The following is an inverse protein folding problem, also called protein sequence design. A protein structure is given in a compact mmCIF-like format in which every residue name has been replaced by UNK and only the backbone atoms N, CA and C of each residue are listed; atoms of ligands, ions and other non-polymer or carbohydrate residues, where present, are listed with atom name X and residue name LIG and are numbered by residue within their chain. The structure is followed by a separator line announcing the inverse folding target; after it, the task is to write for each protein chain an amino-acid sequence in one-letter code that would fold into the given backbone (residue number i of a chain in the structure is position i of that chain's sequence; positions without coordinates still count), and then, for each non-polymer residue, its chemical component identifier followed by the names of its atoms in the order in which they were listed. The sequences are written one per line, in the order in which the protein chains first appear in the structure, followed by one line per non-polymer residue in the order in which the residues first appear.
data_IF_726749454783
#
_entry.id   IF_726749454783
#
_cell.length_a   1.000
_cell.length_b   1.000
_cell.length_c   1.000
_cell.angle_alpha   90.00
_cell.angle_beta   90.00
_cell.angle_gamma   90.00
#
_symmetry.space_group_name_H-M   'P 1'
#
loop_
_entity.id
_entity.type
_entity.pdbx_description
1 polymer ?
#
# COMPACT_ATOMS: atom_id res chain seq x y z
N UNK A 1 -21.93 28.82 36.91
CA UNK A 1 -21.22 27.67 36.74
C UNK A 1 -21.01 26.45 36.85
N UNK A 2 -21.79 26.23 37.54
CA UNK A 2 -22.13 24.49 37.64
C UNK A 2 -22.67 24.13 36.51
N UNK A 3 -23.61 24.37 35.78
CA UNK A 3 -24.17 23.97 34.76
C UNK A 3 -23.42 24.03 33.08
N UNK A 4 -22.25 24.66 32.86
CA UNK A 4 -21.02 25.07 32.26
C UNK A 4 -20.34 23.47 32.76
N UNK A 5 -19.52 23.16 33.85
CA UNK A 5 -19.16 22.05 33.78
C UNK A 5 -19.74 20.91 33.65
N UNK A 6 -20.81 20.42 33.92
CA UNK A 6 -21.79 19.53 33.68
C UNK A 6 -21.94 19.01 31.81
N UNK A 7 -22.11 20.39 31.02
CA UNK A 7 -22.10 20.42 29.82
C UNK A 7 -20.15 19.76 29.36
N UNK A 8 -19.91 20.83 29.78
CA UNK A 8 -18.61 19.82 28.86
C UNK A 8 -17.86 19.00 29.65
N UNK A 9 -18.53 17.81 30.67
CA UNK A 9 -18.00 16.48 31.12
C UNK A 9 -19.06 15.56 29.66
N UNK A 10 -20.30 16.41 29.95
CA UNK A 10 -20.78 14.96 28.86
C UNK A 10 -20.18 15.27 27.47
N UNK A 11 -19.85 16.30 27.23
CA UNK A 11 -19.28 16.38 25.91
C UNK A 11 -17.57 15.85 25.92
N UNK A 12 -17.61 15.85 26.43
CA UNK A 12 -16.36 14.94 26.57
C UNK A 12 -16.42 13.43 26.83
N UNK A 13 -17.24 12.87 27.60
CA UNK A 13 -17.82 11.79 27.72
C UNK A 13 -18.39 11.03 26.19
N UNK A 14 -19.43 12.03 25.42
CA UNK A 14 -19.76 11.32 24.56
C UNK A 14 -18.77 11.65 23.07
N UNK A 15 -17.93 12.74 23.64
CA UNK A 15 -16.67 12.47 22.13
C UNK A 15 -15.21 11.35 22.39
N UNK A 16 -15.29 10.90 23.63
CA UNK A 16 -14.71 9.96 24.04
C UNK A 16 -14.97 8.20 23.68
N UNK A 17 -16.74 8.32 24.05
CA UNK A 17 -16.99 7.06 23.91
C UNK A 17 -17.29 7.15 22.18
N UNK A 18 -17.69 7.92 21.45
CA UNK A 18 -17.83 8.57 19.90
C UNK A 18 -16.33 7.99 19.35
N UNK A 19 -15.28 8.56 20.13
CA UNK A 19 -13.82 8.62 19.69
C UNK A 19 -13.56 6.54 19.75
N UNK A 20 -13.64 6.40 21.37
CA UNK A 20 -13.51 4.96 21.06
C UNK A 20 -14.21 4.01 20.15
N UNK A 21 -15.60 4.33 19.75
CA UNK A 21 -15.95 3.46 19.29
C UNK A 21 -15.84 3.49 17.38
N UNK A 22 -15.34 4.77 17.26
CA UNK A 22 -14.66 5.39 15.93
C UNK A 22 -13.41 4.59 16.00
N UNK A 23 -12.29 4.29 16.92
CA UNK A 23 -11.39 3.93 17.02
C UNK A 23 -11.62 2.02 16.82
N UNK A 24 -12.96 1.80 17.22
CA UNK A 24 -12.52 0.10 16.75
C UNK A 24 -13.02 -0.43 15.71
N UNK A 25 -13.57 0.73 15.43
CA UNK A 25 -14.38 0.55 14.12
C UNK A 25 -13.35 0.54 12.65
N UNK A 26 -12.85 2.00 12.97
CA UNK A 26 -11.68 2.07 12.28
C UNK A 26 -10.38 0.76 12.24
N UNK A 27 -9.89 0.34 13.57
CA UNK A 27 -9.36 -0.97 13.52
C UNK A 27 -9.64 -2.57 12.82
N UNK A 28 -10.97 -2.46 12.25
CA UNK A 28 -11.63 -3.61 12.45
C UNK A 28 -11.40 -3.18 10.71
N UNK A 29 -12.03 -2.05 9.89
CA UNK A 29 -11.73 -1.41 8.90
C UNK A 29 -10.44 -1.63 8.04
N UNK A 30 -9.53 -1.31 8.82
CA UNK A 30 -8.13 -0.71 8.54
C UNK A 30 -7.34 -2.46 8.12
N UNK A 31 -7.84 -3.61 9.44
CA UNK A 31 -7.76 -4.57 9.30
C UNK A 31 -8.28 -5.29 8.00
N UNK A 32 -9.43 -5.41 7.46
CA UNK A 32 -10.17 -6.07 6.89
C UNK A 32 -9.59 -5.29 4.96
N UNK A 33 -9.27 -4.22 5.36
CA UNK A 33 -8.68 -3.74 3.81
C UNK A 33 -7.26 -4.24 3.51
N UNK A 34 -6.73 -4.07 4.67
CA UNK A 34 -5.07 -5.01 4.62
C UNK A 34 -5.02 -6.00 4.19
N UNK A 35 -6.39 -6.84 5.03
CA UNK A 35 -6.20 -8.44 4.55
C UNK A 35 -6.69 -8.11 3.01
N UNK A 36 -7.46 -7.75 2.37
CA UNK A 36 -8.32 -7.86 1.00
C UNK A 36 -6.71 -7.51 0.17
N UNK A 37 -6.00 -6.13 0.24
CA UNK A 37 -4.87 -5.45 -0.29
C UNK A 37 -3.72 -6.47 0.07
N UNK A 38 -3.08 -7.78 1.37
CA UNK A 38 -2.71 -9.02 1.28
C UNK A 38 -3.04 -9.98 0.48
N UNK A 39 -4.15 -10.00 0.13
CA UNK A 39 -4.53 -11.26 -0.53
C UNK A 39 -4.38 -10.89 -1.79
N UNK A 40 -4.56 -9.69 -2.79
CA UNK A 40 -4.24 -8.92 -3.55
C UNK A 40 -3.08 -8.95 -3.85
N UNK A 41 -2.11 -8.61 -3.22
CA UNK A 41 0.08 -8.70 -3.25
C UNK A 41 0.29 -10.25 -3.36
N UNK A 42 -0.50 -11.04 -2.30
CA UNK A 42 -0.31 -12.17 -2.11
C UNK A 42 -0.05 -13.00 -3.53
N UNK A 43 -0.87 -12.98 -4.76
CA UNK A 43 -1.22 -13.32 -6.08
C UNK A 43 -0.14 -12.84 -6.77
N UNK A 44 0.36 -11.68 -6.40
CA UNK A 44 1.39 -11.13 -7.31
C UNK A 44 2.99 -11.36 -6.73
N UNK A 45 2.84 -12.16 -5.07
CA UNK A 45 3.66 -12.52 -4.61
C UNK A 45 5.23 -13.05 -5.30
N UNK A 46 4.85 -13.68 -6.34
CA UNK A 46 5.21 -14.83 -7.09
C UNK A 46 7.01 -14.27 -8.29
N UNK A 47 5.63 -13.05 -8.55
CA UNK A 47 6.81 -12.52 -9.60
C UNK A 47 7.77 -11.68 -9.05
N UNK A 48 7.51 -11.27 -7.39
CA UNK A 48 8.65 -10.24 -7.03
C UNK A 48 9.38 -11.19 -6.24
N UNK A 49 10.84 -10.76 -6.34
CA UNK A 49 12.15 -11.59 -5.53
C UNK A 49 11.81 -11.42 -3.90
N UNK A 50 12.60 -11.94 -3.27
CA UNK A 50 12.66 -12.72 -2.17
C UNK A 50 12.85 -11.37 -1.54
N UNK A 51 13.41 -10.10 -1.98
CA UNK A 51 13.56 -8.77 -1.07
C UNK A 51 12.90 -7.80 -2.60
N UNK A 52 11.92 -7.14 -2.13
CA UNK A 52 11.78 -5.95 -3.64
C UNK A 52 11.64 -4.70 -2.66
N UNK A 53 11.86 -3.28 -3.32
CA UNK A 53 12.15 -2.42 -3.28
C UNK A 53 11.28 -1.82 -4.06
N UNK A 54 10.15 -1.41 -3.67
CA UNK A 54 9.12 -0.63 -4.19
C UNK A 54 8.76 0.75 -3.97
N UNK A 55 8.88 1.33 -5.29
CA UNK A 55 8.10 3.26 -5.25
C UNK A 55 7.10 3.18 -5.91
N UNK A 56 6.06 3.42 -4.89
CA UNK A 56 4.76 3.99 -5.38
C UNK A 56 4.47 5.48 -5.00
N UNK A 57 4.05 6.28 -6.37
CA UNK A 57 3.98 7.75 -6.32
C UNK A 57 5.43 8.10 -5.42
N UNK A 58 6.48 8.21 -5.78
CA UNK A 58 7.85 8.27 -5.33
C UNK A 58 7.79 8.04 -4.00
N UNK A 59 6.84 7.58 -3.21
CA UNK A 59 7.13 6.76 -1.89
C UNK A 59 7.47 5.52 -1.83
N UNK A 60 8.17 5.27 -0.79
CA UNK A 60 9.31 3.62 -0.46
C UNK A 60 8.65 2.86 0.20
N UNK A 61 8.18 1.33 -0.70
CA UNK A 61 7.69 0.37 0.52
C UNK A 61 8.40 -0.53 0.02
N UNK A 62 8.40 -1.46 1.31
CA UNK A 62 9.53 -2.86 1.27
C UNK A 62 8.66 -3.74 1.29
N UNK A 63 8.70 -5.17 0.45
CA UNK A 63 8.19 -6.34 0.43
C UNK A 63 9.36 -7.30 0.26
N UNK A 64 8.66 -7.79 1.02
CA UNK A 64 9.59 -9.49 1.08
C UNK A 64 8.87 -10.72 1.40
N UNK A 65 8.83 -12.17 0.62
CA UNK A 65 8.20 -12.85 0.38
C UNK A 65 9.20 -14.09 0.79
N UNK A 66 8.09 -15.09 1.58
CA UNK A 66 9.30 -15.98 1.72
C UNK A 66 8.16 -17.56 2.49
N UNK A 67 8.81 -18.47 2.69
CA UNK A 67 7.50 -19.82 3.29
C UNK A 67 8.22 -19.94 4.80
N UNK A 68 7.05 -20.80 5.31
CA UNK A 68 7.36 -21.53 6.82
C UNK A 68 6.72 -22.88 6.65
N UNK A 69 7.77 -23.83 7.30
CA UNK A 69 6.77 -25.34 7.82
C UNK A 69 6.22 -24.97 9.23
N UNK A 70 6.38 -24.06 10.22
CA UNK A 70 6.11 -23.78 10.87
C UNK A 70 4.67 -23.38 10.98
N UNK A 71 3.76 -23.84 12.45
CA UNK A 71 2.28 -23.35 12.50
C UNK A 71 2.31 -21.76 12.27
N UNK A 72 0.88 -21.66 11.71
CA UNK A 72 0.70 -19.92 11.42
C UNK A 72 0.86 -19.62 13.08
N UNK A 73 0.37 -19.69 13.97
CA UNK A 73 0.35 -19.70 15.34
C UNK A 73 1.85 -19.05 15.71
N UNK A 74 2.60 -20.05 15.71
CA UNK A 74 4.31 -20.31 15.57
C UNK A 74 4.85 -19.04 14.67
N UNK A 75 4.34 -18.54 13.75
CA UNK A 75 5.17 -18.01 12.52
C UNK A 75 4.61 -16.33 13.31
N UNK A 76 3.23 -16.31 13.45
CA UNK A 76 2.70 -14.73 13.71
C UNK A 76 3.10 -14.78 15.04
N UNK A 77 3.38 -15.63 15.94
CA UNK A 77 4.22 -15.15 17.73
C UNK A 77 5.52 -14.47 17.49
N UNK A 78 6.35 -15.16 15.96
CA UNK A 78 8.10 -14.05 15.81
C UNK A 78 7.23 -12.68 15.51
N UNK A 79 6.53 -12.51 14.83
CA UNK A 79 6.41 -10.95 14.46
C UNK A 79 5.28 -10.14 14.94
N UNK A 80 4.38 -10.77 16.29
CA UNK A 80 4.02 -10.33 17.07
C UNK A 80 5.11 -10.01 18.23
N UNK A 81 6.06 -10.50 18.30
CA UNK A 81 7.40 -10.64 19.57
C UNK A 81 8.28 -9.16 18.91
N UNK A 82 8.21 -9.25 17.76
CA UNK A 82 8.83 -8.37 17.12
C UNK A 82 8.38 -6.47 17.77
N UNK A 83 7.06 -6.74 17.36
CA UNK A 83 6.45 -6.02 17.51
C UNK A 83 6.33 -5.34 19.00
N UNK A 84 5.93 -6.16 19.92
CA UNK A 84 6.07 -6.22 21.46
C UNK A 84 7.20 -5.73 21.86
N UNK A 85 8.41 -5.97 21.49
CA UNK A 85 9.74 -5.53 21.93
C UNK A 85 10.43 -4.50 21.72
N UNK A 86 9.35 -4.13 20.54
CA UNK A 86 9.56 -2.63 19.87
C UNK A 86 9.17 -1.33 20.65
N UNK A 87 9.73 -0.47 20.63
CA UNK A 87 9.27 0.94 20.49
C UNK A 87 8.26 1.20 19.70
N UNK A 88 6.80 2.22 20.84
CA UNK A 88 5.79 2.47 19.70
C UNK A 88 5.22 3.76 20.07
N UNK A 89 4.70 4.74 19.76
CA UNK A 89 4.17 5.84 20.49
C UNK A 89 2.60 5.53 20.85
N UNK A 90 1.75 4.71 20.45
CA UNK A 90 0.98 3.79 20.82
C UNK A 90 1.21 3.16 22.25
N UNK A 91 2.41 2.87 22.58
CA UNK A 91 2.78 2.14 23.99
C UNK A 91 2.38 2.42 24.81
N UNK A 92 1.76 1.82 26.12
CA UNK A 92 0.58 2.86 26.97
C UNK A 92 0.29 3.93 26.71
N UNK A 93 -0.57 4.30 25.93
CA UNK A 93 -1.62 5.19 25.58
C UNK A 93 -2.58 5.51 26.64
N UNK A 94 -3.15 4.51 27.58
CA UNK A 94 -4.12 5.15 28.50
C UNK A 94 -3.12 6.04 29.64
N UNK A 95 -1.72 5.65 29.81
CA UNK A 95 -1.16 6.39 30.45
C UNK A 95 -0.37 7.74 30.16
N UNK A 96 -0.49 7.93 28.71
CA UNK A 96 -0.32 8.74 28.14
C UNK A 96 -1.50 10.16 27.90
N UNK A 97 -2.33 9.76 27.73
CA UNK A 97 -3.53 10.32 27.71
C UNK A 97 -3.78 11.01 29.05
N UNK A 98 -3.96 12.33 29.07
CA UNK A 98 -4.24 12.99 30.78
C UNK A 98 -6.25 12.73 31.26
N UNK A 99 -6.22 11.54 31.14
CA UNK A 99 -7.85 11.21 31.31
C UNK A 99 -8.54 12.03 32.78
N UNK A 100 -9.30 12.70 33.22
CA UNK A 100 -9.47 13.37 34.49
C UNK A 100 -9.57 12.25 35.69
N UNK A 101 -9.50 12.21 36.77
CA UNK A 101 -9.67 11.90 37.92
C UNK A 101 -10.68 10.69 38.13
N UNK A 102 -12.42 11.52 37.17
CA UNK A 102 -13.37 11.08 37.73
C UNK A 102 -13.70 9.38 36.26
N UNK A 103 -12.75 10.04 35.79
CA UNK A 103 -12.69 8.87 33.98
C UNK A 103 -11.74 7.42 34.90
N UNK A 104 -11.63 7.29 36.06
CA UNK A 104 -10.45 6.30 36.11
C UNK A 104 -11.26 4.80 35.94
N UNK A 105 -12.37 5.05 35.96
CA UNK A 105 -12.94 3.54 36.05
C UNK A 105 -12.85 3.32 34.22
N UNK A 106 -13.19 4.28 33.28
CA UNK A 106 -13.13 4.31 31.91
C UNK A 106 -11.34 3.72 31.57
N UNK A 107 -10.26 4.62 31.97
CA UNK A 107 -9.12 4.33 31.97
C UNK A 107 -8.60 2.83 32.31
N UNK A 108 -9.56 2.32 33.35
CA UNK A 108 -9.27 1.02 34.02
C UNK A 108 -9.69 -0.20 32.56
N UNK A 109 -10.88 0.32 31.63
CA UNK A 109 -11.29 -0.49 30.70
C UNK A 109 -10.17 -0.44 29.58
N UNK A 110 -9.79 0.40 29.45
CA UNK A 110 -8.63 0.93 28.03
C UNK A 110 -6.75 0.56 28.84
N UNK A 111 -7.02 0.09 29.45
CA UNK A 111 -5.48 0.24 30.31
C UNK A 111 -4.72 -1.24 28.98
N UNK A 112 -5.67 -2.06 29.00
CA UNK A 112 -5.24 -3.51 28.29
C UNK A 112 -5.05 -3.09 26.77
N UNK A 113 -5.64 -1.89 26.57
CA UNK A 113 -5.79 -2.08 24.45
C UNK A 113 -4.05 -1.57 24.39
N UNK A 114 -3.57 -2.94 23.90
CA UNK A 114 -2.23 -2.29 22.96
C UNK A 114 -2.89 -2.29 21.35
N UNK A 115 -2.65 -0.58 21.09
CA UNK A 115 -2.80 -0.13 19.94
C UNK A 115 -1.59 -0.22 18.86
N UNK A 116 -0.08 -0.86 19.28
CA UNK A 116 1.00 -0.54 18.78
C UNK A 116 0.70 -1.73 17.99
N UNK A 117 -0.02 -3.15 18.12
CA UNK A 117 -0.08 -4.53 17.65
C UNK A 117 -1.10 -4.78 17.18
N UNK A 118 -1.26 -5.31 15.95
CA UNK A 118 -2.88 -5.72 15.70
C UNK A 118 -2.38 -7.21 14.88
N UNK A 119 -3.12 -8.06 15.54
CA UNK A 119 -2.93 -9.39 15.16
C UNK A 119 -4.74 -9.83 14.28
N UNK A 120 -4.90 -10.40 13.41
CA UNK A 120 -5.97 -11.53 13.00
C UNK A 120 -5.46 -12.85 12.27
N UNK A 121 -6.60 -13.32 12.68
CA UNK A 121 -6.74 -14.78 12.26
C UNK A 121 -7.57 -15.46 11.61
N UNK A 122 -7.90 -15.64 10.47
CA UNK A 122 -9.29 -16.02 9.87
C UNK A 122 -8.99 -17.46 8.83
N UNK A 123 -9.19 -18.49 9.27
CA UNK A 123 -9.11 -19.30 8.43
C UNK A 123 -7.83 -19.61 7.81
N UNK A 124 -7.60 -19.82 6.83
CA UNK A 124 -6.09 -20.03 6.46
C UNK A 124 -5.48 -19.05 6.30
N UNK A 125 -5.64 -17.72 6.33
CA UNK A 125 -4.94 -16.57 6.65
C UNK A 125 -4.58 -15.62 7.79
N UNK A 126 -3.43 -15.56 8.17
CA UNK A 126 -3.00 -14.85 9.15
C UNK A 126 -2.56 -13.43 9.37
N UNK A 127 -2.25 -12.53 9.95
CA UNK A 127 -1.67 -11.64 10.24
C UNK A 127 -1.28 -10.79 11.43
N UNK A 128 0.21 -9.84 11.28
CA UNK A 128 0.28 -9.21 12.51
C UNK A 128 0.56 -8.16 11.74
N UNK A 129 0.20 -6.49 12.42
CA UNK A 129 0.50 -5.51 11.92
C UNK A 129 1.01 -4.65 13.57
N UNK A 130 1.98 -3.84 13.27
CA UNK A 130 2.44 -2.89 14.38
C UNK A 130 2.95 -1.50 13.82
N UNK A 131 3.24 -0.70 14.41
CA UNK A 131 3.80 0.74 14.36
C UNK A 131 5.02 0.68 15.16
N UNK A 132 6.27 0.90 14.58
CA UNK A 132 7.39 1.11 15.61
C UNK A 132 8.05 2.57 15.45
N UNK A 133 9.00 2.38 16.32
CA UNK A 133 9.19 4.00 16.64
C UNK A 133 10.01 4.13 15.66
N UNK A 134 10.16 5.03 14.82
CA UNK A 134 11.17 5.57 13.86
C UNK A 134 12.05 6.92 14.33
N UNK A 135 13.14 7.31 13.16
CA UNK A 135 14.38 8.52 13.55
C UNK A 135 13.07 9.99 12.98
N UNK A 136 11.80 9.50 12.45
CA UNK A 136 10.94 11.09 12.30
C UNK A 136 10.05 11.15 13.32
N UNK A 137 9.53 9.97 14.51
CA UNK A 137 8.67 9.68 14.93
C UNK A 137 8.64 10.95 16.20
N UNK A 138 7.67 11.53 16.39
CA UNK A 138 7.28 12.43 17.60
C UNK A 138 7.94 11.80 18.92
N UNK A 139 8.10 13.24 19.94
CA UNK A 139 8.59 13.13 20.92
C UNK A 139 7.93 12.11 22.00
N UNK A 140 6.47 12.05 21.08
CA UNK A 140 5.30 11.27 22.46
C UNK A 140 4.16 11.45 21.63
N UNK A 141 3.13 10.48 21.70
CA UNK A 141 1.93 10.74 20.83
C UNK A 141 1.42 11.75 20.73
N UNK A 142 1.22 13.10 21.29
CA UNK A 142 0.65 14.04 21.10
C UNK A 142 1.36 14.99 19.75
N UNK A 143 2.92 15.15 20.21
CA UNK A 143 3.66 15.27 19.21
C UNK A 143 3.72 14.50 17.33
N UNK A 144 3.39 13.34 17.56
CA UNK A 144 3.45 12.49 16.62
C UNK A 144 2.25 12.96 15.81
N UNK A 145 1.04 12.54 16.75
CA UNK A 145 -0.44 12.91 15.62
C UNK A 145 -0.47 14.61 15.80
N UNK A 146 0.09 15.03 16.12
CA UNK A 146 0.36 16.71 15.88
C UNK A 146 1.13 16.46 13.79
N UNK A 147 2.19 16.35 13.89
CA UNK A 147 3.22 16.22 12.78
C UNK A 147 2.16 14.92 11.79
N UNK A 148 1.59 14.25 11.92
CA UNK A 148 1.32 13.25 11.07
C UNK A 148 0.04 14.20 10.70
N UNK A 149 -1.12 14.84 11.62
CA UNK A 149 -2.41 15.66 11.34
C UNK A 149 -1.85 16.67 9.74
N UNK A 150 -0.50 17.34 10.25
CA UNK A 150 0.30 18.40 9.76
C UNK A 150 0.61 18.34 8.51
N UNK A 151 1.56 16.69 8.52
CA UNK A 151 2.44 16.55 6.98
C UNK A 151 1.38 15.19 6.29
N UNK A 152 0.88 14.36 6.76
CA UNK A 152 0.17 13.35 6.39
C UNK A 152 1.05 12.07 6.08
N UNK A 153 2.53 11.81 7.22
CA UNK A 153 3.44 11.01 6.77
C UNK A 153 3.35 10.14 7.95
N UNK A 154 2.78 8.95 7.83
CA UNK A 154 3.09 7.69 8.33
C UNK A 154 4.06 7.58 9.60
N UNK A 155 5.07 7.83 8.93
CA UNK A 155 6.70 8.19 9.71
C UNK A 155 6.87 9.06 10.66
N UNK A 156 5.83 9.88 11.11
CA UNK A 156 5.62 10.90 11.89
C UNK A 156 5.40 9.89 13.26
N UNK A 157 4.49 8.84 13.27
CA UNK A 157 3.73 7.72 14.32
C UNK A 157 4.69 6.64 14.51
N UNK A 158 5.64 6.44 12.96
CA UNK A 158 6.43 5.66 12.96
C UNK A 158 6.49 4.44 11.89
N UNK A 159 7.60 3.53 11.82
CA UNK A 159 7.77 2.22 10.59
C UNK A 159 6.86 1.34 10.80
N UNK A 160 6.32 1.21 9.94
CA UNK A 160 5.03 0.21 9.93
C UNK A 160 5.29 -1.27 9.64
N UNK A 161 5.40 -2.02 10.24
CA UNK A 161 5.86 -3.45 10.25
C UNK A 161 4.26 -3.98 9.69
N UNK A 162 4.13 -5.27 8.96
CA UNK A 162 3.14 -5.55 8.80
C UNK A 162 4.02 -6.81 8.05
N UNK A 163 3.13 -8.23 8.64
CA UNK A 163 3.45 -9.91 7.76
C UNK A 163 1.95 -10.17 8.07
N UNK A 164 1.78 -11.26 6.80
CA UNK A 164 0.80 -11.75 6.13
C UNK A 164 1.31 -13.66 5.99
N UNK A 165 0.66 -14.30 6.40
CA UNK A 165 1.40 -15.95 6.61
C UNK A 165 -0.44 -16.27 5.69
N UNK A 166 -0.14 -16.88 4.63
CA UNK A 166 -1.04 -17.74 4.08
C UNK A 166 -0.79 -19.26 4.32
N UNK A 167 -1.89 -20.45 4.45
CA UNK A 167 -1.56 -21.72 4.21
C UNK A 167 -1.57 -21.97 3.03
N UNK A 168 -0.74 -22.48 2.39
CA UNK A 168 -0.43 -23.26 1.25
C UNK A 168 -1.58 -24.92 1.06
N UNK A 169 -1.51 -25.35 -0.27
CA UNK A 169 -2.31 -26.60 -0.30
C UNK A 169 -1.66 -27.79 0.22
N UNK A 170 -0.03 -27.30 0.19
CA UNK A 170 0.59 -28.60 0.70
C UNK A 170 0.90 -29.17 2.43
N UNK A 171 0.07 -27.61 3.08
CA UNK A 171 0.26 -27.72 4.28
C UNK A 171 1.09 -26.55 5.01
N UNK A 172 2.16 -25.67 3.73
CA UNK A 172 3.40 -25.23 4.61
C UNK A 172 2.38 -23.55 4.53
N UNK A 173 3.43 -22.65 4.77
CA UNK A 173 2.43 -21.00 4.68
C UNK A 173 3.66 -20.27 3.83
N UNK A 174 3.07 -19.52 2.78
CA UNK A 174 3.65 -18.49 2.18
C UNK A 174 3.63 -17.27 3.43
N UNK A 175 4.49 -16.78 3.31
CA UNK A 175 4.34 -15.54 4.23
C UNK A 175 5.06 -14.06 3.74
N UNK A 176 4.33 -13.06 3.89
CA UNK A 176 4.57 -12.22 3.18
C UNK A 176 4.68 -10.79 4.06
N UNK A 177 5.41 -10.19 3.69
CA UNK A 177 6.30 -8.65 5.05
C UNK A 177 6.47 -7.55 3.75
N UNK A 178 5.48 -6.49 4.74
CA UNK A 178 5.88 -5.21 4.01
C UNK A 178 5.92 -4.32 5.03
N UNK A 179 6.91 -3.06 5.21
CA UNK A 179 7.20 -2.58 5.84
C UNK A 179 7.57 -0.89 4.76
N UNK A 180 7.53 -0.24 5.75
CA UNK A 180 8.20 1.43 5.72
C UNK A 180 9.18 1.64 6.46
N UNK A 181 9.54 2.54 5.69
CA UNK A 181 10.78 3.25 6.60
C UNK A 181 10.69 4.41 7.32
N UNK A 182 11.40 5.54 7.60
CA UNK A 182 10.96 6.72 8.30
C UNK A 182 10.02 7.49 7.52
N UNK A 183 9.73 7.63 6.59
CA UNK A 183 8.73 8.31 5.77
C UNK A 183 7.72 7.54 4.79
N UNK A 184 6.66 8.00 4.55
CA UNK A 184 5.24 7.51 4.18
C UNK A 184 4.44 8.56 3.79
N UNK A 185 4.17 9.51 3.19
CA UNK A 185 3.18 10.53 2.38
C UNK A 185 2.10 10.23 2.29
N UNK A 186 0.87 9.49 3.16
CA UNK A 186 -0.38 9.31 2.74
C UNK A 186 -1.02 9.88 1.46
N UNK A 187 -1.10 11.25 1.46
CA UNK A 187 -1.21 12.56 0.89
C UNK A 187 -0.73 12.02 -1.12
N UNK A 188 0.58 11.50 -0.97
CA UNK A 188 1.26 11.60 -2.06
C UNK A 188 1.38 10.37 -2.41
N UNK A 189 0.91 9.05 -1.68
CA UNK A 189 0.84 7.34 -2.33
C UNK A 189 -0.42 7.50 -2.71
N UNK A 190 -1.68 7.89 -2.13
CA UNK A 190 -3.38 8.31 -2.75
C UNK A 190 -3.19 9.89 -2.64
N UNK A 191 -3.00 10.29 -3.72
CA UNK A 191 -3.41 11.77 -3.53
C UNK A 191 -5.24 11.74 -4.05
N UNK A 192 -5.79 12.75 -3.48
CA UNK A 192 -7.68 13.30 -3.60
C UNK A 192 -7.63 13.16 -5.17
N UNK A 193 -9.01 12.49 -5.44
CA UNK A 193 -9.81 12.52 -7.04
C UNK A 193 -9.49 13.48 -7.44
N UNK A 194 -9.03 14.04 -8.58
CA UNK A 194 -8.96 15.26 -9.71
C UNK A 194 -7.32 15.62 -9.47
N UNK A 195 -6.16 15.12 -8.42
CA UNK A 195 -4.93 15.14 -8.53
C UNK A 195 -4.40 14.38 -8.62
N UNK A 196 -3.13 15.25 -9.68
CA UNK A 196 -2.13 14.30 -10.37
C UNK A 196 -0.99 13.40 -9.06
N UNK A 197 -0.88 12.51 -9.05
CA UNK A 197 -0.34 11.68 -8.26
C UNK A 197 1.48 12.21 -8.94
N UNK A 198 2.10 12.52 -7.41
CA UNK A 198 3.56 12.82 -7.32
C UNK A 198 4.07 11.40 -7.82
N UNK A 199 5.10 11.56 -8.82
CA UNK A 199 5.86 10.12 -9.77
C UNK A 199 6.07 10.64 -10.57
N UNK A 200 6.28 9.54 -11.78
CA UNK A 200 7.08 9.46 -12.79
C UNK A 200 6.07 8.93 -13.89
N UNK A 201 6.54 9.28 -15.06
CA UNK A 201 5.76 8.53 -16.47
C UNK A 201 6.49 7.60 -16.60
N UNK A 202 6.31 6.64 -17.13
CA UNK A 202 6.84 5.52 -17.91
C UNK A 202 8.27 6.02 -19.62
N UNK A 203 9.03 5.19 -19.13
CA UNK A 203 10.34 5.50 -20.60
C UNK A 203 9.99 4.85 -21.21
N UNK A 204 9.46 3.70 -21.39
CA UNK A 204 9.51 3.06 -22.70
C UNK A 204 8.42 3.08 -23.51
N UNK A 205 6.89 3.70 -22.88
CA UNK A 205 5.42 3.50 -23.35
C UNK A 205 5.32 5.24 -22.99
N UNK A 206 4.95 5.34 -23.95
CA UNK A 206 4.49 7.48 -23.82
C UNK A 206 2.97 7.33 -22.84
N UNK A 207 3.04 8.25 -22.30
CA UNK A 207 1.44 9.25 -21.59
C UNK A 207 0.38 8.85 -22.56
N UNK A 208 -0.69 7.88 -22.02
CA UNK A 208 -1.71 8.48 -22.27
C UNK A 208 -2.20 9.99 -23.23
N UNK A 209 -3.02 10.33 -24.27
CA UNK A 209 -3.67 11.37 -24.77
C UNK A 209 -4.42 12.14 -23.62
N UNK A 210 -4.95 13.23 -23.34
CA UNK A 210 -5.61 13.64 -22.49
C UNK A 210 -5.94 12.98 -21.10
N UNK A 211 -4.56 12.79 -20.59
CA UNK A 211 -4.72 12.18 -19.05
C UNK A 211 -3.71 12.57 -17.97
N UNK A 212 -4.17 12.61 -16.60
CA UNK A 212 -3.40 12.79 -15.40
C UNK A 212 -2.75 11.17 -14.71
N UNK A 213 -2.23 11.37 -14.58
CA UNK A 213 -1.40 9.88 -13.54
C UNK A 213 -2.62 9.75 -11.78
N UNK A 214 -2.76 8.64 -12.03
CA UNK A 214 -3.01 8.10 -10.38
C UNK A 214 -2.51 7.55 -9.70
N UNK A 215 -1.19 6.60 -10.68
CA UNK A 215 -0.37 5.70 -9.98
C UNK A 215 1.24 5.77 -10.78
N UNK A 216 2.29 5.64 -9.91
CA UNK A 216 3.03 5.08 -10.78
C UNK A 216 4.06 3.63 -9.56
N UNK A 217 4.41 2.89 -10.00
CA UNK A 217 5.25 1.95 -9.30
C UNK A 217 6.45 1.48 -9.81
N UNK A 218 7.15 1.82 -8.86
CA UNK A 218 8.59 1.34 -9.75
C UNK A 218 9.18 0.32 -9.01
N UNK A 219 9.96 -0.77 -9.34
CA UNK A 219 10.29 -1.66 -8.52
C UNK A 219 11.82 -1.52 -8.73
N UNK A 220 12.19 -1.10 -7.88
CA UNK A 220 14.01 -0.40 -7.64
C UNK A 220 14.18 -1.48 -8.03
N UNK A 221 15.90 -1.24 -8.80
CA UNK A 221 16.85 -2.07 -9.34
C UNK A 221 16.24 -3.52 -9.81
N UNK A 222 14.82 -3.15 -10.33
CA UNK A 222 14.45 -3.62 -11.39
C UNK A 222 14.24 -3.13 -12.81
N UNK A 223 13.90 -3.94 -14.08
CA UNK A 223 13.31 -3.13 -15.45
C UNK A 223 11.76 -3.48 -15.22
N UNK A 224 11.14 -3.72 -14.18
CA UNK A 224 9.86 -3.18 -14.14
C UNK A 224 9.23 -1.79 -13.64
N UNK A 225 8.29 -1.88 -14.29
CA UNK A 225 7.97 -0.73 -14.05
C UNK A 225 6.04 -0.89 -14.23
N UNK A 226 4.87 -0.34 -13.12
CA UNK A 226 3.53 0.07 -13.87
C UNK A 226 2.84 1.31 -13.55
N UNK A 227 1.63 1.87 -14.14
CA UNK A 227 1.37 3.38 -14.37
C UNK A 227 -0.04 3.09 -14.46
N UNK A 228 -0.49 4.23 -13.72
CA UNK A 228 -2.15 3.94 -13.70
C UNK A 228 -2.79 5.45 -14.06
N UNK A 229 -3.06 5.59 -15.61
CA UNK A 229 -3.72 6.59 -15.75
C UNK A 229 -5.19 6.87 -15.41
N UNK A 230 -5.29 7.99 -15.70
CA UNK A 230 -7.18 8.50 -15.82
C UNK A 230 -7.55 9.56 -17.31
N UNK A 231 -8.11 8.72 -18.32
CA UNK A 231 -7.84 9.55 -19.17
C UNK A 231 -9.34 9.90 -19.61
N UNK A 232 -9.26 11.18 -20.37
CA UNK A 232 -10.58 11.56 -21.39
C UNK A 232 -11.43 10.77 -22.60
N UNK A 233 -10.02 10.45 -23.20
CA UNK A 233 -10.59 9.48 -24.48
C UNK A 233 -11.14 8.10 -24.08
N UNK A 234 -12.01 7.14 -25.02
CA UNK A 234 -12.38 6.38 -24.99
C UNK A 234 -11.49 5.18 -24.69
N UNK A 235 -11.66 3.46 -24.57
CA UNK A 235 -10.67 2.96 -24.30
C UNK A 235 -10.05 2.38 -26.05
N UNK A 236 -11.41 2.72 -26.78
CA UNK A 236 -10.61 2.23 -27.95
C UNK A 236 -9.76 3.15 -29.08
N UNK A 237 -10.28 4.76 -28.49
CA UNK A 237 -9.01 5.59 -28.81
C UNK A 237 -7.70 5.99 -28.59
N UNK A 238 -7.62 5.36 -27.39
CA UNK A 238 -6.82 4.95 -26.56
C UNK A 238 -6.04 3.96 -27.09
N UNK A 239 -6.47 3.06 -27.63
CA UNK A 239 -5.03 1.98 -27.77
C UNK A 239 -4.92 1.65 -29.01
N UNK A 240 -5.79 2.77 -29.82
CA UNK A 240 -4.77 3.30 -31.30
C UNK A 240 -4.26 3.86 -30.90
N UNK A 241 -4.35 5.10 -30.29
CA UNK A 241 -3.26 6.12 -29.87
C UNK A 241 -2.13 5.11 -29.65
N UNK A 242 -1.58 3.95 -29.04
CA UNK A 242 -0.89 3.03 -28.82
C UNK A 242 -0.46 2.42 -30.05
N UNK A 243 -1.09 1.77 -30.46
CA UNK A 243 -0.98 1.30 -31.90
C UNK A 243 -0.14 2.06 -33.19
N UNK A 244 -0.26 3.28 -32.64
CA UNK A 244 -0.33 4.22 -33.93
C UNK A 244 1.61 4.36 -33.45
N UNK A 245 1.31 4.49 -32.20
CA UNK A 245 2.47 5.49 -31.80
C UNK A 245 3.61 4.13 -31.34
N UNK A 246 3.26 3.15 -31.37
CA UNK A 246 4.56 2.66 -30.78
C UNK A 246 5.16 1.51 -31.93
N UNK A 247 4.09 1.43 -33.15
CA UNK A 247 4.55 1.24 -34.63
C UNK A 247 5.57 1.93 -35.02
N UNK A 248 5.44 3.21 -34.64
CA UNK A 248 6.21 4.68 -34.99
C UNK A 248 7.60 4.17 -34.73
N UNK A 249 7.68 3.40 -32.94
CA UNK A 249 8.93 3.18 -32.21
C UNK A 249 9.41 2.15 -32.54
N UNK A 250 8.93 0.95 -33.21
CA UNK A 250 9.61 -0.17 -33.88
C UNK A 250 9.04 -0.99 -33.08
N UNK A 251 8.01 -1.01 -31.91
CA UNK A 251 7.36 -1.92 -31.31
C UNK A 251 6.47 -2.90 -32.40
N UNK A 252 6.53 -4.25 -32.26
CA UNK A 252 5.64 -5.16 -32.89
C UNK A 252 4.19 -5.48 -31.75
N UNK A 253 3.31 -5.69 -32.71
CA UNK A 253 2.03 -6.21 -31.66
C UNK A 253 1.71 -7.84 -31.32
N UNK A 254 2.14 -7.72 -30.09
CA UNK A 254 1.90 -9.32 -29.44
C UNK A 254 0.34 -9.90 -29.94
N UNK A 255 0.41 -10.40 -30.57
CA UNK A 255 -1.30 -11.14 -30.48
C UNK A 255 -1.17 -11.78 -29.24
N UNK A 256 -2.41 -11.94 -28.38
CA UNK A 256 -1.65 -12.78 -27.39
C UNK A 256 -2.78 -14.33 -27.72
N UNK A 257 -2.37 -15.51 -27.89
CA UNK A 257 -3.43 -16.49 -28.40
C UNK A 257 -4.09 -16.92 -27.32
N UNK A 258 -4.30 -16.64 -25.97
CA UNK A 258 -5.19 -16.95 -25.03
C UNK A 258 -5.84 -16.37 -24.81
N UNK A 259 -5.96 -14.97 -25.64
CA UNK A 259 -7.07 -14.14 -25.52
C UNK A 259 -8.57 -14.89 -25.81
N UNK A 260 -8.37 -15.37 -26.81
CA UNK A 260 -9.45 -16.32 -27.62
C UNK A 260 -9.95 -16.95 -26.56
N UNK A 261 -8.97 -17.44 -25.47
CA UNK A 261 -9.66 -18.79 -24.80
C UNK A 261 -9.99 -18.54 -23.38
N UNK A 262 -9.92 -16.73 -23.15
CA UNK A 262 -10.02 -16.04 -21.71
C UNK A 262 -11.57 -16.25 -21.16
N UNK A 263 -12.70 -16.29 -20.11
CA UNK A 263 -13.43 -16.15 -20.23
C UNK A 263 -13.97 -14.43 -20.42
N UNK A 264 -14.60 -14.33 -21.14
CA UNK A 264 -15.07 -12.78 -21.70
C UNK A 264 -15.73 -12.08 -19.97
N UNK A 265 -15.84 -12.62 -18.74
CA UNK A 265 -15.45 -11.92 -17.69
C UNK A 265 -14.93 -11.67 -17.11
N UNK A 266 -13.86 -11.57 -17.42
CA UNK A 266 -12.19 -11.82 -16.73
C UNK A 266 -11.68 -10.42 -17.30
N UNK A 267 -11.81 -9.38 -18.43
CA UNK A 267 -11.15 -8.56 -18.66
C UNK A 267 -12.31 -7.46 -19.73
N UNK A 268 -12.91 -6.56 -18.52
CA UNK A 268 -13.98 -5.83 -19.69
C UNK A 268 -12.97 -4.59 -19.63
N UNK A 269 -12.31 -4.60 -21.16
CA UNK A 269 -11.57 -3.52 -21.34
C UNK A 269 -10.52 -4.12 -22.83
N UNK A 270 -10.55 -2.78 -23.26
CA UNK A 270 -9.26 -3.01 -24.78
C UNK A 270 -7.57 -3.30 -23.95
N UNK A 271 -7.14 -4.34 -24.82
CA UNK A 271 -5.69 -4.37 -24.28
C UNK A 271 -4.95 -4.67 -25.54
N UNK A 272 -3.23 -4.38 -25.14
CA UNK A 272 -2.38 -4.76 -26.18
C UNK A 272 -1.13 -5.11 -25.55
N UNK A 273 -0.23 -5.99 -26.47
CA UNK A 273 1.13 -5.49 -25.93
C UNK A 273 1.66 -5.47 -27.27
N UNK A 274 2.77 -5.15 -26.69
CA UNK A 274 3.83 -4.83 -27.89
C UNK A 274 5.26 -4.93 -27.57
N UNK A 275 5.94 -5.68 -28.30
CA UNK A 275 7.38 -6.02 -27.89
C UNK A 275 8.44 -5.38 -28.77
N UNK A 276 9.37 -5.00 -28.36
CA UNK A 276 10.62 -4.20 -29.38
C UNK A 276 12.24 -4.72 -28.15
N UNK A 277 12.89 -5.56 -28.97
CA UNK A 277 14.11 -5.96 -28.37
C UNK A 277 14.52 -6.47 -26.97
N UNK A 278 13.42 -7.25 -26.73
CA UNK A 278 13.18 -7.68 -25.44
C UNK A 278 12.94 -6.82 -24.28
N UNK A 279 12.18 -5.82 -25.10
CA UNK A 279 11.06 -5.04 -23.88
C UNK A 279 10.05 -5.08 -24.53
N UNK A 280 8.72 -5.36 -23.35
CA UNK A 280 7.61 -5.86 -23.53
C UNK A 280 6.76 -4.46 -22.77
N UNK A 281 6.00 -3.92 -23.53
CA UNK A 281 4.78 -3.03 -23.18
C UNK A 281 3.53 -3.35 -23.11
N UNK A 282 2.95 -3.59 -21.46
CA UNK A 282 1.30 -4.16 -21.88
C UNK A 282 0.55 -2.60 -21.46
N UNK A 283 -0.80 -2.60 -22.27
CA UNK A 283 -1.27 -1.39 -21.93
C UNK A 283 -2.92 -1.86 -21.75
N UNK A 284 -3.43 -1.60 -20.69
CA UNK A 284 -5.06 -1.82 -20.51
C UNK A 284 -5.76 -0.82 -20.65
N UNK A 285 -7.06 -0.50 -21.26
CA UNK A 285 -8.02 0.62 -21.41
C UNK A 285 -9.09 0.06 -20.96
N UNK A 286 -9.96 0.58 -20.01
CA UNK A 286 -10.96 0.48 -19.50
C UNK A 286 -12.03 1.51 -19.04
N UNK A 287 -13.38 1.17 -19.12
CA UNK A 287 -14.32 2.40 -18.53
C UNK A 287 -14.18 2.04 -16.85
N UNK A 288 -13.84 3.11 -16.05
CA UNK A 288 -14.31 3.01 -14.80
C UNK A 288 -15.29 3.68 -14.50
N UNK A 289 -15.60 3.34 -13.29
CA UNK A 289 -17.16 3.46 -12.20
C UNK A 289 -17.50 5.41 -12.45
N UNK A 290 -16.81 6.29 -12.66
CA UNK A 290 -16.92 7.44 -12.95
C UNK A 290 -17.15 7.96 -14.31
N UNK A 291 -17.04 7.10 -15.19
CA UNK A 291 -17.40 6.81 -16.88
C UNK A 291 -16.10 7.36 -17.34
N UNK A 292 -14.72 7.80 -16.43
CA UNK A 292 -13.66 8.07 -17.46
C UNK A 292 -12.79 6.83 -18.06
N UNK A 293 -11.85 6.77 -18.63
CA UNK A 293 -11.04 5.74 -19.01
C UNK A 293 -10.13 5.82 -17.87
N UNK A 294 -9.85 4.67 -17.55
CA UNK A 294 -8.45 4.01 -16.58
C UNK A 294 -7.29 3.15 -17.74
N UNK A 295 -6.55 3.69 -17.86
CA UNK A 295 -5.26 3.15 -18.61
C UNK A 295 -4.28 2.72 -17.69
N UNK A 296 -4.07 1.40 -17.81
CA UNK A 296 -3.05 0.55 -16.99
C UNK A 296 -1.96 0.36 -18.28
N UNK A 297 -0.28 0.95 -17.44
CA UNK A 297 0.56 0.47 -18.09
C UNK A 297 1.70 -0.41 -17.90
N UNK A 298 1.73 -1.17 -18.21
CA UNK A 298 3.13 -2.30 -17.35
C UNK A 298 4.58 -2.28 -18.32
N UNK A 299 5.70 -1.96 -17.82
CA UNK A 299 6.74 -2.27 -18.65
C UNK A 299 7.57 -2.81 -18.25
N UNK A 300 8.22 -3.68 -18.85
CA UNK A 300 9.22 -4.67 -18.49
C UNK A 300 10.35 -4.72 -19.66
N UNK A 301 11.82 -4.37 -19.36
CA UNK A 301 12.61 -4.92 -19.80
C UNK A 301 13.87 -3.62 -19.32
N UNK A 302 15.32 -3.96 -20.15
CA UNK A 302 16.20 -2.92 -19.61
C UNK A 302 15.68 -1.42 -20.23
N UNK A 303 15.33 -0.88 -19.14
CA UNK A 303 15.67 0.68 -19.34
C UNK A 303 16.72 1.39 -19.44
N UNK A 304 17.01 2.35 -20.49
CA UNK A 304 18.37 3.26 -19.95
C UNK A 304 18.55 3.23 -18.67
N UNK A 305 17.52 4.05 -17.67
CA UNK A 305 17.26 4.04 -16.18
C UNK A 305 17.81 2.79 -15.44
N UNK A 306 18.07 2.02 -15.87
CA UNK A 306 18.30 0.43 -15.19
C UNK A 306 19.72 0.37 -15.77
N UNK A 307 19.83 0.78 -17.19
CA UNK A 307 21.53 0.97 -17.11
C UNK A 307 22.28 2.06 -16.58
N UNK A 308 21.94 3.19 -16.16
CA UNK A 308 22.47 4.33 -15.45
C UNK A 308 22.73 3.98 -14.42
N UNK A 309 21.79 3.07 -13.20
CA UNK A 309 21.83 2.90 -12.10
C UNK A 309 23.23 1.54 -11.83
N UNK A 310 23.02 0.42 -12.68
CA UNK A 310 23.74 -0.46 -13.29
C UNK A 310 24.96 -0.29 -13.07
N UNK A 311 25.27 0.78 -13.69
CA UNK A 311 26.96 1.31 -14.33
C UNK A 311 27.53 2.46 -12.79
N UNK A 312 26.33 3.18 -12.18
CA UNK A 312 26.93 3.54 -10.93
C UNK A 312 27.19 2.50 -9.74
N UNK A 313 26.98 1.45 -9.41
CA UNK A 313 26.93 0.49 -8.46
C UNK A 313 28.04 -0.55 -8.96
N UNK A 314 28.98 -0.52 -10.02
CA UNK A 314 30.16 -1.29 -10.37
C UNK A 314 31.26 -0.47 -10.17
N UNK A 315 31.08 0.81 -10.08
CA UNK A 315 32.32 1.15 -9.82
C UNK A 315 33.26 1.96 -7.98
N UNK A 316 32.22 0.71 -7.49
CA UNK A 316 32.51 0.60 -5.73
C UNK A 316 33.38 -0.89 -5.54
#
# INVERSE_FOLDING_TARGET
MRGAARLSAYCAFVSIGCGAIGLHSAKAEAGEQLQAFGREMDRISDIFGENTHMRINGQDLYLANGSSRESMDATLDRFEKYCKASESVFKNLPKQLNVAEDAKEERARFADIDLSTHRKVDGDLGSVMCIVRGTNTGNGLLDSLKKFGTTQDLGALGKMRYAQARKQPDGSLHVMMLWTEDSLKLSELMPPDGVEGKGHDGSLAPRPPASRRIMSVDLVDSSHAAYVYESTNSPNDTIRFYDERMAAEHYNVVDDPSAASRPKTELTGEYRMYERDGITVFVVAQTNDNHKTSVGLVESGISESFAANTRMNRSK
#
